data_IF_098932529887
#
_entry.id   IF_098932529887
#
_cell.length_a   1.000
_cell.length_b   1.000
_cell.length_c   1.000
_cell.angle_alpha   90.00
_cell.angle_beta   90.00
_cell.angle_gamma   90.00
#
_symmetry.space_group_name_H-M   'P 1'
#
loop_
_entity.id
_entity.type
_entity.pdbx_description
1 polymer ?
#
# COMPACT_ATOMS: atom_id res chain seq x y z
N UNK A 1 11.94 -7.39 8.85
CA UNK A 1 12.97 -5.89 9.03
C UNK A 1 12.33 -5.01 9.51
N UNK A 2 13.27 -4.26 10.76
CA UNK A 2 12.43 -3.69 11.70
C UNK A 2 11.31 -2.23 11.39
N UNK A 3 11.84 -1.90 10.26
CA UNK A 3 10.79 -0.67 9.57
C UNK A 3 9.23 -1.50 9.19
N UNK A 4 9.42 -3.05 8.39
CA UNK A 4 8.38 -3.98 8.29
C UNK A 4 7.64 -3.92 9.44
N UNK A 5 8.12 -4.43 10.72
CA UNK A 5 7.27 -5.07 12.06
C UNK A 5 6.70 -3.19 12.35
N UNK A 6 6.79 -2.45 12.14
CA UNK A 6 7.04 -1.34 12.74
C UNK A 6 5.75 -0.93 11.68
N UNK A 7 5.73 -1.02 10.61
CA UNK A 7 4.41 -0.58 10.17
C UNK A 7 3.34 -1.48 10.05
N UNK A 8 3.21 -3.13 10.08
CA UNK A 8 2.54 -3.70 10.41
C UNK A 8 2.08 -3.37 11.99
N UNK A 9 2.48 -2.15 12.83
CA UNK A 9 1.59 -2.18 14.19
C UNK A 9 1.38 -0.71 14.40
N UNK A 10 1.40 0.17 12.63
CA UNK A 10 1.44 1.41 12.33
C UNK A 10 -0.53 1.54 12.38
N UNK A 11 -0.87 3.07 12.89
CA UNK A 11 -2.18 3.86 13.07
C UNK A 11 -2.58 3.30 11.37
N UNK A 12 -2.27 3.16 10.51
CA UNK A 12 -2.87 2.49 9.26
C UNK A 12 -3.43 1.24 10.11
N UNK A 13 -3.38 0.36 10.33
CA UNK A 13 -4.05 -0.76 10.02
C UNK A 13 -3.58 -1.78 9.42
N UNK A 14 -3.66 -3.15 9.42
CA UNK A 14 -2.88 -3.60 8.71
C UNK A 14 -3.69 -4.25 7.07
N UNK A 15 -5.21 -3.91 7.06
CA UNK A 15 -6.19 -3.84 5.98
C UNK A 15 -5.66 -2.62 4.69
N UNK A 16 -5.82 -1.17 5.88
CA UNK A 16 -5.79 -0.24 5.03
C UNK A 16 -3.75 -0.46 4.23
N UNK A 17 -2.97 -0.52 5.04
CA UNK A 17 -1.52 -0.59 4.96
C UNK A 17 -1.36 -1.28 3.36
N UNK A 18 -2.18 -3.09 2.96
CA UNK A 18 -1.87 -4.01 1.86
C UNK A 18 -2.73 -3.09 1.13
N UNK A 19 -3.86 -2.39 1.22
CA UNK A 19 -4.82 -1.80 0.30
C UNK A 19 -3.77 -1.34 -0.20
N UNK A 20 -2.98 0.09 -0.03
CA UNK A 20 -2.27 0.59 -0.16
C UNK A 20 -0.99 0.50 -0.94
N UNK A 21 -0.37 -1.05 -0.61
CA UNK A 21 0.56 -1.66 -1.26
C UNK A 21 0.15 -2.59 -2.90
N UNK A 22 -0.76 -2.75 -2.35
CA UNK A 22 -1.63 -3.88 -3.59
C UNK A 22 -1.87 -2.47 -4.63
N UNK A 23 -2.10 -1.21 -4.10
CA UNK A 23 -2.71 -0.06 -5.26
C UNK A 23 -1.21 0.34 -5.99
N UNK A 24 -0.42 0.78 -5.01
CA UNK A 24 1.31 1.14 -5.76
C UNK A 24 1.72 0.30 -6.39
N UNK A 25 1.50 -0.92 -6.07
CA UNK A 25 2.01 -2.12 -7.28
C UNK A 25 1.42 -2.68 -8.53
N UNK A 26 -0.38 -1.93 -8.42
CA UNK A 26 -0.92 -1.87 -9.93
C UNK A 26 -0.43 -1.10 -10.63
N UNK A 27 0.04 0.47 -10.07
CA UNK A 27 0.40 1.52 -10.76
C UNK A 27 1.81 1.15 -11.47
N UNK A 28 2.64 0.51 -10.37
CA UNK A 28 4.08 -0.06 -11.22
C UNK A 28 4.40 -1.01 -11.67
N UNK A 29 3.27 -1.79 -12.06
CA UNK A 29 3.41 -3.15 -13.11
C UNK A 29 3.84 -4.75 -12.23
N UNK A 30 4.49 -4.67 -10.54
CA UNK A 30 4.80 -5.17 -10.23
C UNK A 30 3.62 -6.39 -9.95
N UNK A 31 3.59 -7.52 -11.11
CA UNK A 31 2.89 -8.82 -11.16
C UNK A 31 3.03 -9.51 -9.63
N UNK A 32 3.92 -9.81 -8.99
CA UNK A 32 4.85 -10.41 -7.57
C UNK A 32 3.90 -9.86 -6.08
N UNK A 33 4.16 -8.56 -6.63
CA UNK A 33 3.37 -7.73 -5.21
C UNK A 33 1.72 -7.66 -5.28
N UNK A 34 1.74 -7.25 -6.32
CA UNK A 34 0.05 -7.34 -6.49
C UNK A 34 -0.23 -8.35 -6.52
N UNK A 35 -0.49 -9.66 -6.53
CA UNK A 35 -0.61 -11.43 -6.02
C UNK A 35 0.02 -11.66 -4.39
N UNK A 36 0.50 -10.99 -4.13
CA UNK A 36 1.50 -11.09 -2.76
C UNK A 36 0.22 -10.38 -1.60
N UNK A 37 0.09 -9.28 -1.99
CA UNK A 37 -1.10 -8.66 -1.56
C UNK A 37 -2.17 -8.58 -1.59
N UNK A 38 -2.97 -9.21 -2.69
CA UNK A 38 -4.28 -9.64 -2.57
C UNK A 38 -4.40 -10.80 -1.67
N UNK A 39 -3.48 -11.79 -1.91
CA UNK A 39 -3.17 -12.84 -0.91
C UNK A 39 -3.09 -12.45 0.96
N UNK A 40 -2.42 -11.20 1.15
CA UNK A 40 -2.35 -11.19 2.42
C UNK A 40 -3.93 -10.67 2.75
N UNK A 41 -4.15 -9.37 1.83
CA UNK A 41 -5.52 -9.00 2.40
C UNK A 41 -7.07 -9.84 2.68
N UNK A 42 -6.52 -11.28 1.51
CA UNK A 42 -7.35 -12.79 1.91
C UNK A 42 -7.32 -13.00 3.11
N UNK A 43 -6.17 -12.57 3.69
CA UNK A 43 -6.20 -13.83 5.17
C UNK A 43 -6.10 -12.99 5.90
N UNK A 44 -6.19 -11.44 5.66
CA UNK A 44 -6.42 -10.30 6.72
C UNK A 44 -8.26 -10.60 7.18
N UNK A 45 -9.07 -11.19 5.59
CA UNK A 45 -10.33 -11.17 5.61
C UNK A 45 -10.87 -9.93 5.29
N UNK A 46 -10.15 -9.35 4.23
CA UNK A 46 -10.40 -7.91 3.44
C UNK A 46 -11.80 -8.44 2.65
N UNK A 47 -12.99 -7.70 2.21
CA UNK A 47 -13.62 -8.03 1.41
C UNK A 47 -12.61 -8.23 -0.19
N UNK A 48 -13.37 -9.09 -0.87
CA UNK A 48 -13.24 -9.16 -2.90
C UNK A 48 -13.60 -7.86 -3.07
N UNK A 49 -14.98 -7.06 -2.98
CA UNK A 49 -14.76 -6.05 -3.32
C UNK A 49 -14.42 -4.76 -3.29
N UNK A 50 -13.50 -4.47 -1.67
CA UNK A 50 -12.24 -3.69 -1.53
C UNK A 50 -11.27 -3.99 -2.29
N UNK A 51 -10.82 -5.14 -1.93
CA UNK A 51 -9.75 -5.84 -3.05
C UNK A 51 -9.67 -5.13 -4.34
N UNK A 52 -10.93 -5.87 -5.20
CA UNK A 52 -10.91 -5.28 -6.71
C UNK A 52 -11.07 -3.87 -6.97
N UNK A 53 -11.64 -3.13 -5.86
CA UNK A 53 -12.09 -1.50 -5.81
C UNK A 53 -10.42 -0.53 -5.66
N UNK A 54 -9.90 -1.16 -5.36
CA UNK A 54 -8.51 -0.46 -4.99
C UNK A 54 -7.85 -0.21 -6.33
N UNK A 55 -8.00 -0.70 -7.10
CA UNK A 55 -7.57 0.24 -8.71
C UNK A 55 -8.19 1.29 -9.35
N UNK A 56 -9.16 1.61 -8.79
CA UNK A 56 -10.49 2.56 -8.91
C UNK A 56 -11.10 3.48 -8.09
N UNK A 57 -10.06 3.37 -6.65
CA UNK A 57 -10.62 3.75 -5.22
C UNK A 57 -11.50 4.96 -5.12
N UNK A 58 -11.04 5.92 -6.10
CA UNK A 58 -11.47 7.40 -6.08
C UNK A 58 -13.13 7.32 -6.30
N UNK A 59 -13.69 6.67 -7.37
CA UNK A 59 -15.56 6.50 -7.33
C UNK A 59 -15.59 5.30 -6.74
N UNK A 60 -14.88 4.43 -6.01
CA UNK A 60 -15.37 3.49 -4.95
C UNK A 60 -16.11 4.29 -3.90
N UNK A 61 -17.74 3.74 -3.43
CA UNK A 61 -18.18 4.03 -2.22
C UNK A 61 -17.63 3.03 -1.30
N UNK A 62 -17.15 2.24 -1.23
CA UNK A 62 -16.83 1.18 -0.33
C UNK A 62 -15.17 1.58 0.81
N UNK A 63 -14.83 2.81 0.20
CA UNK A 63 -13.47 3.25 0.95
C UNK A 63 -14.00 4.83 1.62
N UNK A 64 -13.84 5.21 2.93
CA UNK A 64 -14.09 6.01 3.23
C UNK A 64 -13.37 7.63 3.28
N UNK A 65 -13.40 8.83 3.04
CA UNK A 65 -12.45 9.73 2.68
C UNK A 65 -11.25 9.81 3.30
N UNK A 66 -10.64 9.48 4.70
CA UNK A 66 -9.73 9.05 5.12
C UNK A 66 -8.89 7.82 4.69
N UNK A 67 -9.51 7.16 3.98
CA UNK A 67 -8.61 6.00 3.68
C UNK A 67 -8.23 6.54 1.94
N UNK A 68 -9.50 6.99 1.37
CA UNK A 68 -9.40 8.30 0.11
C UNK A 68 -8.01 9.05 -0.05
N UNK A 69 -7.81 9.98 1.14
CA UNK A 69 -6.52 10.75 1.41
C UNK A 69 -5.35 9.88 1.40
N UNK A 70 -5.28 8.51 1.88
CA UNK A 70 -4.51 7.89 1.84
C UNK A 70 -4.02 7.18 0.55
N UNK A 71 -4.88 6.71 -0.19
CA UNK A 71 -4.56 6.80 -2.12
C UNK A 71 -4.33 7.70 -2.50
N UNK A 72 -4.88 8.79 -2.64
CA UNK A 72 -4.40 9.72 -3.53
C UNK A 72 -2.72 10.51 -2.78
N UNK A 73 -2.42 9.90 -1.75
CA UNK A 73 -1.06 10.46 -1.29
C UNK A 73 0.12 9.19 -1.73
N UNK A 74 -0.62 8.03 -1.53
CA UNK A 74 0.02 6.82 -2.31
C UNK A 74 0.36 6.87 -3.66
N UNK A 75 -0.91 7.27 -4.59
CA UNK A 75 -0.49 8.00 -5.98
C UNK A 75 -0.05 8.40 -6.51
N UNK A 76 0.29 10.21 -5.54
CA UNK A 76 0.82 10.71 -6.24
C UNK A 76 2.49 10.80 -5.64
N UNK A 77 2.78 10.41 -4.61
CA UNK A 77 4.12 9.90 -4.25
C UNK A 77 4.36 8.67 -5.18
N UNK A 78 4.02 7.65 -5.53
CA UNK A 78 4.53 6.87 -6.40
C UNK A 78 5.14 7.18 -7.60
N UNK A 79 3.92 8.24 -8.23
CA UNK A 79 4.00 9.43 -9.55
C UNK A 79 4.85 10.44 -9.35
N UNK A 80 5.59 10.27 -8.22
CA UNK A 80 6.57 12.27 -7.70
C UNK A 80 7.11 12.24 -8.57
N UNK A 81 8.15 11.36 -9.99
CA UNK A 81 8.80 11.62 -11.26
C UNK A 81 7.83 12.52 -12.23
N UNK A 82 6.68 12.65 -12.02
CA UNK A 82 6.36 13.23 -13.03
C UNK A 82 5.43 14.36 -12.40
N UNK A 83 5.21 14.71 -10.97
CA UNK A 83 4.92 15.87 -10.70
C UNK A 83 5.92 16.86 -10.08
N UNK A 84 7.02 15.97 -9.60
CA UNK A 84 8.25 16.54 -9.16
C UNK A 84 7.83 17.49 -7.48
N UNK A 85 6.58 17.83 -7.09
CA UNK A 85 5.64 18.35 -6.27
C UNK A 85 4.41 17.33 -5.44
N UNK A 86 4.60 17.89 -4.01
CA UNK A 86 3.04 17.45 -3.28
C UNK A 86 2.52 18.87 -3.22
N UNK A 87 1.41 19.33 -3.58
CA UNK A 87 0.98 20.93 -3.32
C UNK A 87 -0.06 20.38 -2.06
N UNK A 88 0.42 22.05 -1.50
CA UNK A 88 -0.59 22.06 0.16
C UNK A 88 -2.02 21.64 0.13
N UNK A 89 -1.99 21.81 -0.53
CA UNK A 89 -4.22 21.28 -0.09
C UNK A 89 -3.73 19.48 -0.18
N UNK A 90 -3.14 19.31 -0.65
CA UNK A 90 -2.98 17.57 -0.67
C UNK A 90 -1.78 16.99 0.65
N UNK A 91 -1.47 17.53 0.97
CA UNK A 91 -0.41 17.61 1.74
C UNK A 91 -1.22 18.31 3.34
N UNK A 92 -2.33 19.18 3.50
CA UNK A 92 -2.69 19.57 4.56
C UNK A 92 -3.99 18.43 4.67
N UNK A 93 -4.53 18.01 3.64
CA UNK A 93 -6.01 16.77 3.52
C UNK A 93 -5.26 16.14 4.15
N UNK A 94 -3.97 15.35 3.98
CA UNK A 94 -3.30 14.11 3.89
C UNK A 94 -3.20 14.17 5.79
N UNK A 95 -2.62 15.48 6.20
CA UNK A 95 -2.46 15.58 7.69
C UNK A 95 -3.26 15.60 8.69
N UNK A 96 -4.47 16.61 7.66
CA UNK A 96 -5.86 16.85 8.35
C UNK A 96 -6.32 15.23 9.22
N UNK A 97 -6.56 14.29 7.84
CA UNK A 97 -6.87 12.65 7.98
C UNK A 97 -6.48 12.08 8.94
N UNK A 98 -4.85 12.01 8.98
CA UNK A 98 -3.83 11.06 9.32
C UNK A 98 -2.78 11.18 10.14
N UNK A 99 -2.64 12.78 10.71
CA UNK A 99 -1.90 13.69 11.70
C UNK A 99 -0.24 13.43 11.27
N UNK A 100 0.32 13.67 12.23
CA UNK A 100 1.89 13.85 11.60
C UNK A 100 2.47 12.14 11.50
N UNK A 101 1.98 11.52 12.69
CA UNK A 101 2.48 10.02 12.73
C UNK A 101 1.83 9.26 11.36
N UNK A 102 0.41 9.55 11.37
CA UNK A 102 0.07 8.55 10.44
C UNK A 102 0.28 9.20 8.59
N UNK A 103 1.15 10.59 8.48
CA UNK A 103 1.64 10.86 7.68
C UNK A 103 3.21 10.47 6.93
N UNK A 104 3.51 10.34 8.11
CA UNK A 104 5.03 9.99 7.90
C UNK A 104 5.14 7.99 7.73
N UNK A 105 4.15 7.55 8.48
CA UNK A 105 3.73 5.74 8.13
C UNK A 105 3.79 5.58 7.23
N UNK A 106 2.77 6.64 6.21
CA UNK A 106 1.48 6.70 5.28
C UNK A 106 3.23 6.53 4.05
N UNK A 107 3.88 7.47 4.37
CA UNK A 107 5.03 8.09 2.93
C UNK A 107 6.07 7.10 3.65
N UNK A 108 6.61 6.63 4.63
CA UNK A 108 7.19 5.13 4.50
C UNK A 108 7.00 4.05 4.37
N UNK A 109 5.56 3.44 3.77
CA UNK A 109 4.92 2.19 3.21
C UNK A 109 4.50 2.54 2.26
N UNK A 110 4.65 3.96 1.31
CA UNK A 110 4.85 4.00 0.16
C UNK A 110 6.04 3.92 -0.70
N UNK A 111 7.38 4.47 0.20
CA UNK A 111 8.37 4.69 -0.01
C UNK A 111 8.96 2.81 -0.16
N UNK A 112 8.64 2.01 1.00
CA UNK A 112 8.93 0.82 0.83
C UNK A 112 8.48 0.11 -0.40
N UNK A 113 7.31 0.05 -0.58
CA UNK A 113 6.77 -0.61 -1.69
C UNK A 113 7.06 0.24 -3.07
N UNK A 114 7.32 1.01 -3.08
CA UNK A 114 7.71 1.65 -4.31
C UNK A 114 9.11 0.77 -4.64
N UNK A 115 10.03 0.61 -3.53
CA UNK A 115 11.22 0.28 -3.37
C UNK A 115 10.97 -1.45 -4.19
N UNK A 116 10.23 -1.90 -3.17
CA UNK A 116 9.97 -3.78 -3.58
C UNK A 116 9.70 -3.76 -4.75
N UNK A 117 8.49 -2.92 -5.42
CA UNK A 117 8.31 -3.01 -7.06
C UNK A 117 9.13 -2.86 -7.65
N UNK A 118 10.52 -2.10 -7.69
CA UNK A 118 11.50 -1.70 -7.96
C UNK A 118 12.37 -3.39 -8.67
N UNK A 119 12.41 -3.88 -7.18
CA UNK A 119 13.17 -4.80 -6.97
C UNK A 119 12.32 -6.02 -7.55
N UNK A 120 11.14 -6.35 -7.11
CA UNK A 120 10.00 -7.29 -8.24
C UNK A 120 10.53 -7.32 -9.82
N UNK A 121 10.74 -5.96 -10.08
CA UNK A 121 10.05 -6.12 -11.59
C UNK A 121 11.38 -6.07 -12.27
N UNK A 122 13.04 -5.59 -11.48
CA UNK A 122 14.00 -5.58 -12.13
C UNK A 122 14.89 -6.79 -12.00
N UNK A 123 14.23 -8.01 -11.57
CA UNK A 123 14.78 -9.35 -10.98
C UNK A 123 14.20 -10.56 -11.50
N UNK A 124 12.44 -9.82 -11.98
CA UNK A 124 11.96 -10.62 -12.32
C UNK A 124 11.42 -11.81 -11.55
N UNK A 125 10.90 -11.71 -10.55
CA UNK A 125 10.94 -12.49 -9.62
C UNK A 125 9.52 -12.94 -9.38
N UNK A 126 9.54 -14.51 -9.62
CA UNK A 126 8.29 -15.24 -10.01
C UNK A 126 7.70 -15.63 -8.75
N UNK A 127 6.04 -15.96 -8.91
CA UNK A 127 5.37 -16.16 -8.22
C UNK A 127 5.41 -17.45 -6.94
N UNK A 128 6.24 -18.37 -7.18
CA UNK A 128 6.42 -19.47 -6.71
C UNK A 128 6.96 -19.49 -4.91
N UNK A 129 7.34 -18.04 -4.49
CA UNK A 129 7.98 -18.27 -3.57
C UNK A 129 6.71 -17.20 -2.03
N UNK A 130 5.41 -16.89 -2.64
CA UNK A 130 4.68 -16.33 -2.50
C UNK A 130 3.95 -16.96 -1.09
N UNK A 131 3.66 -18.16 -1.51
CA UNK A 131 3.24 -19.68 -0.60
C UNK A 131 4.38 -19.19 0.73
N UNK A 132 5.63 -19.61 0.25
CA UNK A 132 6.66 -19.67 1.90
C UNK A 132 6.45 -18.17 2.52
N UNK A 133 6.49 -16.66 1.56
CA UNK A 133 6.31 -15.84 2.54
C UNK A 133 5.04 -15.30 3.17
N UNK A 134 4.17 -15.91 3.07
CA UNK A 134 2.76 -15.96 3.22
C UNK A 134 3.20 -16.97 5.17
N UNK A 135 3.64 -17.86 4.83
CA UNK A 135 3.92 -18.99 6.20
C UNK A 135 4.45 -18.51 7.02
N UNK A 136 5.70 -17.37 6.98
CA UNK A 136 6.65 -16.95 7.41
C UNK A 136 5.58 -15.57 8.50
N UNK A 137 5.33 -14.69 7.70
CA UNK A 137 4.34 -13.83 8.19
C UNK A 137 2.97 -14.44 8.73
N UNK A 138 2.46 -15.49 8.86
CA UNK A 138 1.30 -16.43 9.51
C UNK A 138 2.04 -16.88 10.63
N UNK A 139 3.12 -17.29 11.16
CA UNK A 139 4.04 -18.24 12.05
C UNK A 139 4.41 -16.96 13.11
N UNK A 140 3.83 -15.65 13.00
CA UNK A 140 4.67 -14.38 13.77
C UNK A 140 3.34 -13.31 13.95
N UNK A 141 2.36 -13.77 13.59
CA UNK A 141 0.58 -13.22 13.61
C UNK A 141 0.23 -14.30 14.88
#
# INVERSE_FOLDING_TARGET
MAIEEQLEQSTLGPKLLHLIRLRVSQINGCAFCVNLHTQVLGLLEETPERINQAAVWEEAPCFTEQEKAAFRWAETLTKIADTRYVNDDLYLATLNAWGEAGISELTLAVGIINTWNRLGIAFHTDHSFIDQILRTKLAHA
#
